data_IF_804387358789
#
_entry.id   IF_804387358789
#
_cell.length_a   1.000
_cell.length_b   1.000
_cell.length_c   1.000
_cell.angle_alpha   90.00
_cell.angle_beta   90.00
_cell.angle_gamma   90.00
#
_symmetry.space_group_name_H-M   'P 1'
#
loop_
_entity.id
_entity.type
_entity.pdbx_description
1 polymer ?
#
# COMPACT_ATOMS: atom_id res chain seq x y z
N UNK A 1 7.77 -13.76 -10.51
CA UNK A 1 6.38 -13.31 -12.02
C UNK A 1 6.33 -14.02 -12.89
N UNK A 2 7.30 -13.95 -13.90
CA UNK A 2 7.33 -14.67 -15.16
C UNK A 2 7.00 -15.81 -15.36
N UNK A 3 7.55 -16.30 -14.66
CA UNK A 3 7.72 -18.12 -14.27
C UNK A 3 5.95 -18.65 -14.20
N UNK A 4 5.34 -18.43 -12.98
CA UNK A 4 4.48 -18.10 -12.75
C UNK A 4 3.34 -16.96 -13.90
N UNK A 5 3.99 -16.59 -14.86
CA UNK A 5 2.99 -15.84 -15.67
C UNK A 5 2.98 -17.05 -17.26
N UNK A 6 4.14 -17.70 -17.17
CA UNK A 6 4.24 -18.01 -18.22
C UNK A 6 3.18 -19.53 -18.23
N UNK A 7 3.48 -20.02 -16.49
CA UNK A 7 2.53 -21.88 -16.45
C UNK A 7 1.04 -21.23 -15.90
N UNK A 8 0.47 -20.03 -15.85
CA UNK A 8 -0.75 -19.93 -15.75
C UNK A 8 -1.31 -19.86 -17.15
N UNK A 9 -0.42 -19.41 -18.24
CA UNK A 9 -0.69 -18.99 -20.05
C UNK A 9 -0.83 -20.43 -20.38
N UNK A 10 0.01 -21.20 -19.88
CA UNK A 10 0.02 -22.28 -20.72
C UNK A 10 -0.99 -23.72 -19.85
N UNK A 11 -1.18 -23.34 -18.54
CA UNK A 11 -2.18 -24.48 -18.02
C UNK A 11 -3.33 -24.22 -17.31
N UNK A 12 -4.09 -23.13 -17.29
CA UNK A 12 -4.93 -22.04 -16.60
C UNK A 12 -5.55 -22.71 -15.27
N UNK A 13 -3.97 -23.07 -14.64
CA UNK A 13 -4.40 -23.97 -13.54
C UNK A 13 -3.52 -23.35 -12.37
N UNK A 14 -3.26 -22.38 -12.87
CA UNK A 14 -2.27 -21.22 -11.94
C UNK A 14 -3.20 -20.63 -10.43
N UNK A 15 -4.29 -21.71 -9.89
CA UNK A 15 -5.17 -21.43 -8.28
C UNK A 15 -4.28 -21.75 -7.44
N UNK A 16 -3.65 -21.13 -6.56
CA UNK A 16 -3.34 -20.70 -5.29
C UNK A 16 -4.33 -21.42 -4.04
N UNK A 17 -4.84 -22.62 -4.05
CA UNK A 17 -5.39 -22.93 -2.68
C UNK A 17 -5.51 -21.91 -1.28
N UNK A 18 -6.55 -21.58 -1.17
CA UNK A 18 -6.74 -20.29 -0.17
C UNK A 18 -6.23 -20.46 1.02
N UNK A 19 -5.86 -21.87 1.62
CA UNK A 19 -5.82 -22.65 2.87
C UNK A 19 -4.16 -22.86 2.77
N UNK A 20 -3.56 -22.99 1.65
CA UNK A 20 -2.37 -23.08 1.16
C UNK A 20 -1.33 -21.81 1.02
N UNK A 21 -2.27 -20.62 0.79
CA UNK A 21 -2.00 -18.90 1.00
C UNK A 21 -1.87 -18.56 2.58
N UNK A 22 -2.68 -19.14 3.20
CA UNK A 22 -3.15 -18.58 4.70
C UNK A 22 -1.53 -19.51 5.46
N UNK A 23 -1.34 -20.58 5.23
CA UNK A 23 -0.55 -21.89 6.01
C UNK A 23 0.62 -20.91 5.22
N UNK A 24 0.97 -20.41 4.11
CA UNK A 24 2.00 -19.57 3.74
C UNK A 24 2.46 -18.35 4.54
N UNK A 25 0.95 -17.64 4.83
CA UNK A 25 1.41 -16.75 5.35
C UNK A 25 1.44 -16.60 7.08
N UNK A 26 1.14 -17.58 7.56
CA UNK A 26 1.38 -17.94 9.09
C UNK A 26 3.10 -18.51 9.27
N UNK A 27 3.69 -18.94 8.09
CA UNK A 27 4.99 -19.50 8.19
C UNK A 27 5.64 -18.31 7.99
N UNK A 28 5.70 -17.46 7.30
CA UNK A 28 5.79 -16.27 6.69
C UNK A 28 6.21 -15.20 8.06
N UNK A 29 4.95 -15.67 8.67
CA UNK A 29 4.77 -14.57 10.20
C UNK A 29 5.67 -15.22 11.37
N UNK A 30 6.02 -16.02 11.35
CA UNK A 30 6.38 -17.15 12.15
C UNK A 30 7.61 -16.74 12.25
N UNK A 31 8.69 -16.87 11.17
CA UNK A 31 9.98 -16.44 10.47
C UNK A 31 9.79 -15.03 11.05
N UNK A 32 9.30 -14.07 10.80
CA UNK A 32 9.28 -12.48 11.01
C UNK A 32 9.79 -12.67 12.89
N UNK A 33 9.05 -13.40 13.26
CA UNK A 33 8.34 -13.24 15.06
C UNK A 33 9.73 -13.97 15.48
N UNK A 34 10.30 -15.41 14.81
CA UNK A 34 11.47 -15.78 15.17
C UNK A 34 13.03 -14.81 15.22
N UNK A 35 12.84 -13.86 14.55
CA UNK A 35 14.31 -13.17 14.24
C UNK A 35 13.94 -11.88 15.38
N UNK A 36 12.94 -11.53 15.81
CA UNK A 36 13.32 -10.90 17.10
C UNK A 36 13.84 -11.25 18.32
N UNK A 37 14.42 -10.49 18.60
CA UNK A 37 15.82 -10.74 19.42
C UNK A 37 15.84 -10.04 20.59
N UNK A 38 17.02 -9.70 21.58
CA UNK A 38 16.82 -8.68 22.58
C UNK A 38 17.30 -7.97 21.70
N UNK A 39 18.27 -7.72 21.52
CA UNK A 39 19.00 -6.50 20.56
C UNK A 39 17.91 -5.92 18.98
N UNK A 40 17.06 -6.93 18.68
CA UNK A 40 16.10 -6.13 17.92
C UNK A 40 15.26 -4.95 19.08
N UNK A 41 14.82 -5.52 20.21
CA UNK A 41 13.84 -4.84 20.65
C UNK A 41 14.67 -3.40 21.71
N UNK A 42 16.18 -3.49 21.83
CA UNK A 42 16.58 -2.11 22.09
C UNK A 42 16.82 -1.68 20.92
N UNK A 43 16.73 -2.29 19.66
CA UNK A 43 16.54 -0.91 18.14
C UNK A 43 15.65 -0.21 17.94
N UNK A 44 14.11 -1.06 18.82
CA UNK A 44 13.45 0.05 18.80
C UNK A 44 13.34 1.18 19.14
N UNK A 45 13.88 1.01 20.36
CA UNK A 45 14.07 2.64 20.88
C UNK A 45 14.86 3.76 20.09
N UNK A 46 15.66 3.29 19.18
CA UNK A 46 16.47 4.11 18.37
C UNK A 46 15.49 4.52 17.24
N UNK A 47 14.49 3.71 17.01
CA UNK A 47 13.77 3.20 15.33
C UNK A 47 12.09 4.56 15.97
N UNK A 48 12.32 4.69 17.07
CA UNK A 48 10.96 5.16 17.57
C UNK A 48 11.47 6.49 17.03
N UNK A 49 12.27 7.43 16.85
CA UNK A 49 12.43 9.18 16.84
C UNK A 49 12.20 8.86 14.91
N UNK A 50 12.86 8.25 14.14
CA UNK A 50 12.58 8.39 12.75
C UNK A 50 11.01 8.03 12.42
N UNK A 51 10.45 6.85 12.86
CA UNK A 51 9.29 6.16 13.02
C UNK A 51 8.50 7.27 12.70
N UNK A 52 8.50 8.08 14.09
CA UNK A 52 7.58 8.99 14.38
C UNK A 52 7.33 10.53 13.69
N UNK A 53 8.79 10.68 12.73
CA UNK A 53 8.89 11.44 11.35
C UNK A 53 8.14 11.24 10.11
N UNK A 54 8.28 9.89 10.10
CA UNK A 54 8.05 9.20 8.71
C UNK A 54 6.22 9.28 8.99
N UNK A 55 5.98 9.17 10.29
CA UNK A 55 4.78 8.61 10.17
C UNK A 55 3.69 10.20 9.99
N UNK A 56 4.34 11.16 11.02
CA UNK A 56 3.97 12.60 10.34
C UNK A 56 4.11 13.15 9.01
N UNK A 57 5.19 12.80 8.60
CA UNK A 57 5.75 13.19 7.59
C UNK A 57 5.15 12.53 5.89
N UNK A 58 4.40 11.53 6.74
CA UNK A 58 3.04 10.83 5.47
C UNK A 58 2.05 11.31 5.53
N UNK A 59 1.42 11.60 7.08
CA UNK A 59 0.17 11.91 7.44
C UNK A 59 0.04 13.48 6.73
N UNK A 60 0.85 14.43 6.88
CA UNK A 60 1.07 16.00 6.00
C UNK A 60 0.80 15.21 4.79
N UNK A 61 1.57 15.08 4.34
CA UNK A 61 1.34 14.26 2.60
C UNK A 61 0.28 14.38 2.32
N UNK A 62 -0.27 13.44 3.22
CA UNK A 62 -1.83 12.64 2.64
C UNK A 62 -2.93 13.57 2.78
N UNK A 63 -2.54 14.20 3.64
CA UNK A 63 -3.67 15.61 4.62
C UNK A 63 -3.62 16.84 3.20
N UNK A 64 -2.14 16.94 2.65
CA UNK A 64 -2.44 18.24 1.97
C UNK A 64 -2.32 17.38 0.43
N UNK A 65 -2.55 16.33 0.13
CA UNK A 65 -2.78 15.74 -1.20
C UNK A 65 -4.22 15.62 -1.26
N UNK A 66 -4.93 15.35 -0.11
CA UNK A 66 -6.15 15.46 -0.02
C UNK A 66 -7.12 17.02 0.10
N UNK A 67 -6.20 17.91 0.57
CA UNK A 67 -7.18 19.08 0.21
C UNK A 67 -7.08 19.88 -1.13
N UNK A 68 -5.70 19.00 -1.52
CA UNK A 68 -5.18 19.81 -2.66
C UNK A 68 -6.35 18.78 -3.88
N UNK A 69 -6.59 17.74 -3.62
CA UNK A 69 -7.60 16.76 -4.97
C UNK A 69 -9.04 17.71 -4.44
N UNK A 70 -9.34 18.10 -3.48
CA UNK A 70 -10.63 18.80 -3.03
C UNK A 70 -10.90 20.18 -3.72
N UNK A 71 -9.99 21.10 -3.72
CA UNK A 71 -9.74 22.30 -4.26
C UNK A 71 -9.84 22.45 -5.82
N UNK A 72 -9.36 21.02 -6.20
CA UNK A 72 -8.83 20.92 -7.73
C UNK A 72 -10.27 20.43 -8.30
N UNK A 73 -10.58 19.34 -7.87
CA UNK A 73 -11.68 18.13 -8.73
C UNK A 73 -12.71 18.58 -7.88
N UNK A 74 -13.42 19.13 -6.83
CA UNK A 74 -14.50 19.63 -6.23
C UNK A 74 -14.80 17.99 -5.78
N UNK A 75 -14.72 17.07 -5.35
CA UNK A 75 -15.10 16.14 -4.51
C UNK A 75 -15.04 16.26 -2.83
N UNK A 76 -15.73 15.64 -2.22
CA UNK A 76 -16.16 16.06 -1.25
C UNK A 76 -14.56 15.94 -0.42
N UNK A 77 -14.67 16.31 0.95
CA UNK A 77 -13.43 16.28 1.62
C UNK A 77 -13.11 15.45 2.01
N UNK A 78 -13.96 14.52 2.96
CA UNK A 78 -13.84 12.85 3.24
C UNK A 78 -13.63 12.05 2.48
N UNK A 79 -14.36 12.08 1.08
CA UNK A 79 -13.71 10.89 0.15
C UNK A 79 -12.60 11.71 -0.58
N UNK A 80 -11.56 13.06 -0.53
CA UNK A 80 -10.76 13.11 -1.41
C UNK A 80 -9.22 13.04 -0.31
N UNK A 81 -9.54 12.82 0.75
CA UNK A 81 -8.88 12.83 1.88
C UNK A 81 -8.16 11.16 1.96
N UNK A 82 -9.44 10.16 2.07
CA UNK A 82 -9.65 8.69 2.23
C UNK A 82 -9.32 8.18 0.63
N UNK A 83 -9.38 9.09 -0.66
CA UNK A 83 -8.57 8.55 -1.83
C UNK A 83 -7.42 8.70 -1.82
N UNK A 84 -7.04 10.07 -1.24
CA UNK A 84 -4.97 10.37 -1.05
C UNK A 84 -4.27 9.34 -0.30
N UNK A 85 -4.97 8.93 1.40
CA UNK A 85 -4.26 7.94 1.96
C UNK A 85 -3.80 6.81 1.28
N UNK A 86 -2.59 6.06 1.74
CA UNK A 86 -2.15 4.42 1.70
C UNK A 86 -3.30 3.45 2.21
N UNK A 87 -3.38 2.75 1.79
CA UNK A 87 -4.16 1.85 2.26
C UNK A 87 -4.98 1.10 1.14
N UNK A 88 -5.78 -0.31 1.69
CA UNK A 88 -6.24 -1.34 1.19
C UNK A 88 -7.63 -0.43 0.80
N UNK A 89 -7.76 -0.25 -0.84
CA UNK A 89 -9.16 -0.14 -1.63
C UNK A 89 -10.07 -0.30 -0.75
N UNK A 90 -10.70 -1.60 -0.74
CA UNK A 90 -11.40 -1.61 0.33
C UNK A 90 -11.60 -1.23 1.76
N UNK A 91 -10.80 -1.15 2.26
CA UNK A 91 -10.84 -0.38 3.99
C UNK A 91 -11.10 1.01 3.76
N UNK A 92 -10.10 1.98 2.75
CA UNK A 92 -10.51 2.81 2.56
C UNK A 92 -11.69 3.53 2.32
N UNK A 93 -12.66 2.61 1.31
CA UNK A 93 -13.56 3.13 0.68
C UNK A 93 -15.19 2.55 1.37
N UNK A 94 -14.90 1.59 2.53
CA UNK A 94 -15.65 1.88 3.95
C UNK A 94 -15.69 2.67 4.92
N UNK A 95 -14.27 3.18 5.32
CA UNK A 95 -14.12 3.90 6.10
C UNK A 95 -14.89 5.68 5.65
N UNK A 96 -14.58 5.43 4.44
CA UNK A 96 -14.99 6.80 3.48
C UNK A 96 -16.42 6.79 4.05
N UNK A 97 -17.11 5.72 3.32
CA UNK A 97 -18.62 5.70 3.75
C UNK A 97 -19.35 6.06 4.84
N UNK A 98 -18.21 5.71 6.27
CA UNK A 98 -18.84 5.37 7.51
C UNK A 98 -18.62 7.17 8.09
N UNK A 99 -17.95 8.06 7.04
CA UNK A 99 -18.02 9.19 7.12
C UNK A 99 -18.78 10.13 6.05
N UNK A 100 -19.62 9.46 5.62
CA UNK A 100 -20.18 10.40 4.56
C UNK A 100 -19.87 10.52 3.31
N UNK A 101 -18.67 9.96 2.70
CA UNK A 101 -17.74 10.23 1.54
C UNK A 101 -18.26 8.95 0.83
N UNK A 102 -18.28 9.26 -0.74
CA UNK A 102 -18.51 8.62 -1.72
C UNK A 102 -17.88 7.26 -2.10
N UNK A 103 -17.91 6.01 -1.56
CA UNK A 103 -17.25 4.91 -1.67
C UNK A 103 -17.33 4.50 -3.08
N UNK A 104 -17.85 4.77 -4.49
CA UNK A 104 -17.28 4.55 -5.61
C UNK A 104 -16.13 5.12 -6.20
N UNK A 105 -16.53 6.47 -5.64
CA UNK A 105 -15.26 7.71 -6.05
C UNK A 105 -14.06 6.94 -5.40
N UNK A 106 -14.19 6.48 -4.10
CA UNK A 106 -12.50 6.19 -3.18
C UNK A 106 -12.37 5.01 -4.37
N UNK A 107 -12.64 4.10 -4.21
CA UNK A 107 -12.04 2.88 -4.77
C UNK A 107 -11.90 3.44 -6.40
N UNK A 108 -12.75 4.17 -6.89
CA UNK A 108 -11.76 4.52 -8.25
C UNK A 108 -10.59 4.92 -8.19
N UNK A 109 -10.48 5.88 -7.32
CA UNK A 109 -9.09 6.49 -7.23
C UNK A 109 -7.63 5.72 -6.57
N UNK A 110 -8.36 5.11 -5.95
CA UNK A 110 -7.36 3.76 -5.04
C UNK A 110 -7.06 3.13 -6.53
N UNK A 111 -7.71 2.64 -7.08
CA UNK A 111 -7.48 1.54 -8.12
C UNK A 111 -6.44 2.46 -9.23
N UNK A 112 -7.00 3.94 -9.56
CA UNK A 112 -5.65 4.49 -10.51
C UNK A 112 -4.86 4.74 -10.27
N UNK A 113 -4.29 4.77 -8.35
CA UNK A 113 -3.61 4.98 -8.19
C UNK A 113 -2.37 3.83 -7.61
N UNK A 114 -3.20 2.76 -7.55
CA UNK A 114 -2.93 1.02 -7.96
C UNK A 114 -2.03 0.95 -9.59
N UNK A 115 -2.91 1.07 -10.47
CA UNK A 115 -2.31 1.04 -12.01
C UNK A 115 -0.54 2.37 -11.75
N UNK A 116 -0.85 3.33 -11.46
CA UNK A 116 -0.22 4.49 -11.78
C UNK A 116 0.99 4.23 -10.74
N UNK A 117 0.82 3.43 -9.84
CA UNK A 117 1.99 3.27 -8.78
C UNK A 117 2.85 1.78 -9.62
N UNK A 118 2.37 0.88 -9.86
CA UNK A 118 2.46 0.18 -10.73
C UNK A 118 3.34 0.77 -12.04
N UNK A 119 2.96 0.82 -13.00
CA UNK A 119 3.54 1.49 -14.05
C UNK A 119 4.91 2.45 -13.98
N UNK A 120 4.45 3.64 -12.78
CA UNK A 120 5.57 5.10 -12.67
C UNK A 120 6.74 4.29 -11.53
N UNK A 121 6.40 3.65 -10.24
CA UNK A 121 7.44 3.07 -9.63
C UNK A 121 8.32 2.70 -10.48
N UNK A 122 8.24 1.67 -11.25
CA UNK A 122 10.00 1.19 -11.23
C UNK A 122 10.66 2.16 -11.80
N UNK A 123 10.24 3.21 -13.33
CA UNK A 123 10.77 4.29 -13.94
C UNK A 123 11.54 4.91 -12.87
N UNK A 124 10.80 5.59 -11.80
CA UNK A 124 11.06 6.32 -10.63
C UNK A 124 12.18 5.60 -9.78
N UNK A 125 11.82 3.88 -9.75
CA UNK A 125 13.14 3.41 -8.76
C UNK A 125 14.02 3.15 -9.91
N UNK A 126 14.48 2.73 -10.82
CA UNK A 126 15.16 3.07 -11.99
C UNK A 126 16.55 4.57 -12.06
N UNK A 127 15.78 5.31 -12.25
CA UNK A 127 15.97 6.71 -12.10
C UNK A 127 16.66 6.96 -10.77
N UNK A 128 16.45 6.88 -9.60
CA UNK A 128 16.98 6.97 -8.37
C UNK A 128 18.36 5.96 -7.96
N UNK A 129 18.19 4.58 -8.46
CA UNK A 129 18.37 3.83 -8.09
C UNK A 129 19.54 3.59 -9.46
N UNK A 130 19.58 3.88 -9.84
CA UNK A 130 20.58 4.16 -11.18
C UNK A 130 20.99 2.81 -11.84
N UNK A 131 19.92 1.77 -11.75
CA UNK A 131 19.87 0.25 -12.07
C UNK A 131 20.17 0.05 -13.68
N UNK A 132 21.58 0.55 -14.32
CA UNK A 132 21.55 0.85 -15.87
C UNK A 132 23.12 1.19 -15.89
N UNK A 133 24.13 1.00 -15.07
CA UNK A 133 25.20 0.62 -15.09
C UNK A 133 26.21 -0.62 -15.05
#
# INVERSE_FOLDING_TARGET
MIGVGIYNISTNQAYMPHYFRIGAQIVAGAMIGLRINRETIHGFKELIGPALIIIVAVLAVCIIAGLLMHKFTGLDLTTALFASAPGGMTEMSLAADSLGGNTPQVALLQLVRLLSTLIILPFVAKLIIGVGK
#
